data_IF_029364041105
#
_entry.id   IF_029364041105
#
_cell.length_a   1.000
_cell.length_b   1.000
_cell.length_c   1.000
_cell.angle_alpha   90.00
_cell.angle_beta   90.00
_cell.angle_gamma   90.00
#
_symmetry.space_group_name_H-M   'P 1'
#
loop_
_entity.id
_entity.type
_entity.pdbx_description
1 polymer ?
#
# COMPACT_ATOMS: atom_id res chain seq x y z
N UNK A 1 0.91 -12.41 -15.65
CA UNK A 1 -0.45 -13.28 -16.21
C UNK A 1 -1.54 -12.09 -16.12
N UNK A 2 -1.72 -11.10 -14.98
CA UNK A 2 -3.14 -10.36 -15.02
C UNK A 2 -2.83 -9.11 -16.34
N UNK A 3 -1.47 -8.58 -16.31
CA UNK A 3 -0.70 -7.44 -17.08
C UNK A 3 -0.86 -7.79 -18.52
N UNK A 4 -0.56 -9.44 -19.32
CA UNK A 4 -0.78 -9.44 -20.39
C UNK A 4 -1.78 -10.07 -21.01
N UNK A 5 -2.65 -10.02 -19.78
CA UNK A 5 -4.51 -10.46 -20.43
C UNK A 5 -5.10 -9.40 -20.30
N UNK A 6 -4.68 -8.08 -19.66
CA UNK A 6 -5.35 -6.49 -20.36
C UNK A 6 -5.06 -6.54 -21.41
N UNK A 7 -3.48 -6.94 -21.60
CA UNK A 7 -2.82 -6.33 -22.81
C UNK A 7 -3.40 -6.53 -24.11
N UNK A 8 -3.93 -7.51 -24.48
CA UNK A 8 -4.75 -8.13 -25.61
C UNK A 8 -6.12 -7.28 -26.06
N UNK A 9 -6.60 -6.61 -24.83
CA UNK A 9 -7.66 -5.96 -25.63
C UNK A 9 -7.70 -4.24 -25.38
N UNK A 10 -6.41 -3.88 -25.06
CA UNK A 10 -6.15 -2.57 -25.60
C UNK A 10 -6.06 -1.98 -27.02
N UNK A 11 -7.12 -0.70 -27.58
CA UNK A 11 -6.78 -0.37 -28.81
C UNK A 11 -4.96 0.14 -29.12
N UNK A 12 -4.21 -0.42 -29.85
CA UNK A 12 -3.55 -0.28 -30.30
C UNK A 12 -3.27 1.04 -31.33
N UNK A 13 -2.24 2.33 -30.63
CA UNK A 13 -1.80 2.90 -32.03
C UNK A 13 -1.72 2.83 -33.37
N UNK A 14 -1.92 3.68 -34.50
CA UNK A 14 -1.13 3.69 -35.54
C UNK A 14 0.24 3.06 -35.97
N UNK A 15 0.74 2.98 -35.13
CA UNK A 15 2.42 2.80 -34.46
C UNK A 15 2.60 1.21 -34.20
N UNK A 16 1.57 0.35 -33.89
CA UNK A 16 2.21 -0.77 -32.92
C UNK A 16 2.37 -0.18 -31.68
N UNK A 17 2.46 0.76 -31.38
CA UNK A 17 3.00 0.68 -30.14
C UNK A 17 1.77 1.50 -29.47
N UNK A 18 1.60 0.80 -27.81
CA UNK A 18 0.20 1.32 -27.26
C UNK A 18 0.62 2.50 -26.70
N UNK A 19 -0.27 3.10 -26.47
CA UNK A 19 -0.70 4.88 -26.42
C UNK A 19 -0.22 4.27 -24.74
N UNK A 20 0.25 5.76 -24.29
CA UNK A 20 0.60 6.39 -22.96
C UNK A 20 -0.29 5.99 -22.10
N UNK A 21 -1.81 6.60 -22.48
CA UNK A 21 -2.77 6.57 -21.88
C UNK A 21 -3.53 4.85 -21.59
N UNK A 22 -3.37 4.47 -23.00
CA UNK A 22 -3.72 2.84 -22.97
C UNK A 22 -2.79 2.09 -21.81
N UNK A 23 -1.79 2.24 -21.96
CA UNK A 23 -1.04 1.67 -20.83
C UNK A 23 -1.14 1.51 -19.14
N UNK A 24 -1.56 3.22 -19.18
CA UNK A 24 -1.81 3.85 -18.02
C UNK A 24 -3.34 3.09 -17.60
N UNK A 25 -4.24 3.11 -18.30
CA UNK A 25 -5.69 2.51 -18.02
C UNK A 25 -5.47 0.64 -17.86
N UNK A 26 -4.67 0.00 -18.88
CA UNK A 26 -4.64 -1.63 -18.51
C UNK A 26 -3.85 -1.51 -17.16
N UNK A 27 -2.83 -0.71 -16.82
CA UNK A 27 -2.11 -0.92 -15.25
C UNK A 27 -3.07 -0.72 -14.27
N UNK A 28 -3.81 0.35 -14.70
CA UNK A 28 -4.90 0.32 -13.48
C UNK A 28 -6.14 -0.74 -13.74
N UNK A 29 -6.33 -1.05 -14.79
CA UNK A 29 -7.55 -2.49 -14.49
C UNK A 29 -6.94 -3.62 -13.91
N UNK A 30 -5.46 -4.01 -14.54
CA UNK A 30 -4.90 -4.78 -14.03
C UNK A 30 -4.37 -4.77 -12.41
N UNK A 31 -4.36 -3.53 -11.77
CA UNK A 31 -3.71 -3.74 -10.89
C UNK A 31 -5.22 -3.58 -9.76
N UNK A 32 -6.14 -2.89 -10.40
CA UNK A 32 -7.75 -2.85 -10.06
C UNK A 32 -8.29 -4.89 -9.53
N UNK A 33 -7.56 -4.74 -11.06
CA UNK A 33 -8.39 -6.40 -10.60
C UNK A 33 -7.24 -7.39 -9.31
N UNK A 34 -6.17 -6.83 -9.86
CA UNK A 34 -5.09 -7.87 -8.76
C UNK A 34 -5.69 -7.50 -7.84
N UNK A 35 -6.00 -6.33 -7.22
CA UNK A 35 -6.15 -5.78 -5.84
C UNK A 35 -7.98 -6.22 -5.21
N UNK A 36 -8.48 -6.57 -6.06
CA UNK A 36 -10.23 -6.98 -5.86
C UNK A 36 -9.70 -8.66 -5.52
N UNK A 37 -9.05 -9.25 -6.74
CA UNK A 37 -9.22 -10.80 -6.56
C UNK A 37 -8.01 -11.52 -5.56
N UNK A 38 -6.73 -10.90 -5.48
CA UNK A 38 -6.12 -11.39 -4.90
C UNK A 38 -5.38 -10.14 -3.80
N UNK A 39 -5.59 -8.81 -3.32
CA UNK A 39 -5.17 -8.34 -2.48
C UNK A 39 -6.54 -8.08 -1.11
N UNK A 40 -7.84 -7.62 -1.75
CA UNK A 40 -8.66 -7.49 -0.89
C UNK A 40 -9.23 -8.95 -0.34
N UNK A 41 -9.31 -10.33 -0.37
CA UNK A 41 -9.52 -11.54 0.26
C UNK A 41 -8.45 -11.37 1.72
N UNK A 42 -6.95 -11.38 0.87
CA UNK A 42 -6.18 -11.29 2.05
C UNK A 42 -5.99 -10.43 3.26
N UNK A 43 -5.70 -9.20 2.80
CA UNK A 43 -6.40 -8.00 3.30
C UNK A 43 -7.51 -7.87 4.52
N UNK A 44 -8.56 -8.46 3.88
CA UNK A 44 -9.81 -8.48 4.33
C UNK A 44 -9.50 -9.81 5.99
N UNK A 45 -9.36 -10.92 5.23
CA UNK A 45 -8.56 -11.65 6.33
C UNK A 45 -7.85 -11.66 7.21
N UNK A 46 -7.18 -10.88 7.19
CA UNK A 46 -5.79 -10.20 7.84
C UNK A 46 -6.61 -9.37 8.92
N UNK A 47 -7.23 -8.44 8.49
CA UNK A 47 -7.87 -7.37 9.28
C UNK A 47 -8.95 -8.12 10.15
N UNK A 48 -9.83 -9.12 9.83
CA UNK A 48 -10.79 -9.67 10.89
C UNK A 48 -10.04 -10.66 11.92
N UNK A 49 -8.51 -11.35 11.44
CA UNK A 49 -7.81 -11.87 12.95
C UNK A 49 -7.08 -11.02 13.49
N UNK A 50 -6.49 -9.81 13.09
CA UNK A 50 -6.45 -8.80 14.07
C UNK A 50 -7.94 -8.19 15.06
N UNK A 51 -8.44 -8.18 14.23
CA UNK A 51 -9.82 -7.49 15.17
C UNK A 51 -10.17 -8.86 16.14
N UNK A 52 -10.08 -9.96 15.78
CA UNK A 52 -10.48 -11.42 16.44
C UNK A 52 -9.78 -11.53 17.53
N UNK A 53 -8.19 -11.12 17.33
CA UNK A 53 -7.28 -11.84 18.09
C UNK A 53 -7.32 -10.40 19.73
N UNK A 54 -7.88 -9.12 19.44
CA UNK A 54 -8.16 -8.22 20.03
C UNK A 54 -9.17 -8.14 20.76
N UNK A 55 -10.65 -9.03 19.89
CA UNK A 55 -11.79 -9.22 20.68
C UNK A 55 -12.31 -10.71 21.42
N UNK A 56 -13.04 -11.77 21.20
CA UNK A 56 -13.73 -12.32 21.43
C UNK A 56 -13.24 -13.91 20.87
N UNK A 57 -11.94 -13.68 20.25
CA UNK A 57 -11.15 -14.91 19.65
C UNK A 57 -12.52 -16.25 18.98
N UNK A 58 -12.97 -15.66 18.28
CA UNK A 58 -13.97 -16.64 17.33
C UNK A 58 -13.57 -17.37 16.15
N UNK A 59 -11.80 -17.24 15.97
CA UNK A 59 -11.15 -18.42 15.44
C UNK A 59 -10.22 -18.87 16.07
N UNK A 60 -10.43 -19.98 15.77
CA UNK A 60 -9.06 -20.65 16.21
C UNK A 60 -7.55 -21.08 15.29
N UNK A 61 -7.96 -20.57 13.89
CA UNK A 61 -7.21 -20.61 13.08
C UNK A 61 -7.46 -19.94 11.74
N UNK A 62 -6.46 -19.66 11.01
CA UNK A 62 -7.08 -19.29 9.71
C UNK A 62 -7.68 -19.77 8.81
N UNK A 63 -7.74 -21.05 8.56
CA UNK A 63 -8.76 -22.07 7.94
C UNK A 63 -9.91 -22.18 8.51
N UNK A 64 -9.59 -22.57 9.71
CA UNK A 64 -11.57 -22.36 10.41
C UNK A 64 -12.07 -21.09 10.13
N UNK A 65 -11.45 -19.57 10.21
CA UNK A 65 -12.03 -18.42 10.10
C UNK A 65 -12.40 -18.12 8.57
N UNK A 66 -11.42 -18.65 7.29
CA UNK A 66 -11.70 -18.70 6.14
C UNK A 66 -13.32 -19.61 5.90
N UNK A 67 -13.52 -20.83 6.83
CA UNK A 67 -14.45 -21.30 6.54
C UNK A 67 -15.45 -20.79 7.38
N UNK A 68 -15.69 -19.96 8.26
CA UNK A 68 -16.25 -19.66 9.25
C UNK A 68 -17.28 -18.53 8.64
N UNK A 69 -15.99 -17.29 7.41
CA UNK A 69 -16.70 -16.44 7.22
C UNK A 69 -17.45 -16.69 5.79
N UNK A 70 -16.89 -17.66 5.02
CA UNK A 70 -17.70 -18.47 3.85
C UNK A 70 -18.93 -18.72 4.42
N UNK A 71 -19.56 -19.45 5.44
CA UNK A 71 -20.82 -19.94 6.08
C UNK A 71 -21.40 -18.94 6.40
N UNK A 72 -20.98 -17.94 7.06
CA UNK A 72 -21.41 -17.29 7.99
C UNK A 72 -22.08 -15.72 7.23
N UNK A 73 -20.64 -15.51 7.12
CA UNK A 73 -21.04 -13.92 6.16
C UNK A 73 -21.69 -13.73 4.52
N UNK A 74 -20.80 -15.10 4.17
CA UNK A 74 -21.16 -15.08 2.46
C UNK A 74 -19.64 -14.96 1.84
N UNK A 75 -19.29 -15.33 0.65
CA UNK A 75 -18.10 -15.09 -0.10
C UNK A 75 -18.26 -13.91 0.02
N UNK A 76 -19.28 -12.87 -0.69
CA UNK A 76 -19.30 -11.55 -0.89
C UNK A 76 -18.71 -10.54 0.37
N UNK A 77 -18.39 -10.89 0.92
CA UNK A 77 -18.06 -10.61 2.27
C UNK A 77 -16.22 -10.31 2.07
N UNK A 78 -15.69 -11.18 1.57
CA UNK A 78 -14.09 -11.03 1.02
C UNK A 78 -14.14 -9.55 0.26
N UNK A 79 -14.98 -9.34 -0.59
CA UNK A 79 -15.20 -7.92 -1.53
C UNK A 79 -15.71 -6.76 -0.69
N UNK A 80 -15.90 -7.13 0.86
CA UNK A 80 -16.29 -5.52 1.35
C UNK A 80 -14.75 -4.79 1.39
N UNK A 81 -15.18 -3.25 1.30
CA UNK A 81 -13.90 -2.84 1.16
C UNK A 81 -13.21 -2.23 0.15
N UNK A 82 -13.71 -2.59 -1.06
CA UNK A 82 -12.57 -2.96 -2.44
C UNK A 82 -12.99 -1.52 -2.76
N UNK A 83 -13.84 -0.33 -2.48
CA UNK A 83 -14.24 0.90 -2.99
C UNK A 83 -13.11 1.88 -2.50
N UNK A 84 -13.10 1.68 -0.65
CA UNK A 84 -12.01 2.47 -0.23
C UNK A 84 -10.19 1.86 -0.42
N UNK A 85 -10.17 0.55 -0.72
CA UNK A 85 -9.12 0.39 -1.11
C UNK A 85 -8.63 1.05 -2.18
N UNK A 86 -9.44 0.89 -3.31
CA UNK A 86 -9.03 1.40 -4.53
C UNK A 86 -9.09 2.85 -4.62
N UNK A 87 -9.66 3.48 -4.05
CA UNK A 87 -10.07 5.28 -3.57
C UNK A 87 -8.29 5.47 -2.89
N UNK A 88 -8.37 4.56 -1.99
CA UNK A 88 -6.81 4.41 -1.04
C UNK A 88 -5.50 4.32 -2.04
N UNK A 89 -5.42 3.50 -2.58
CA UNK A 89 -4.51 3.19 -3.88
C UNK A 89 -4.28 4.21 -4.98
N UNK A 90 -5.49 5.03 -5.66
CA UNK A 90 -5.05 5.73 -5.97
C UNK A 90 -4.80 6.68 -5.66
N UNK A 91 -5.26 7.84 -4.66
CA UNK A 91 -4.76 8.46 -3.70
C UNK A 91 -3.49 8.74 -3.24
N UNK A 92 -2.57 7.26 -2.77
CA UNK A 92 -1.91 7.44 -2.36
C UNK A 92 -1.05 7.52 -3.81
N UNK A 93 -0.83 7.20 -4.76
CA UNK A 93 0.03 7.70 -5.68
C UNK A 93 0.18 9.05 -6.02
N UNK A 94 -0.83 9.43 -6.47
CA UNK A 94 -1.71 10.93 -6.89
C UNK A 94 -0.77 11.36 -5.54
N UNK A 95 -1.13 11.54 -4.47
CA UNK A 95 -0.56 12.83 -3.10
C UNK A 95 1.16 12.47 -3.16
N UNK A 96 1.57 10.69 -3.55
CA UNK A 96 3.08 10.75 -3.11
C UNK A 96 3.77 11.86 -3.94
N UNK A 97 3.43 11.03 -5.45
CA UNK A 97 4.23 11.81 -6.78
C UNK A 97 3.85 13.48 -6.72
N UNK A 98 2.60 14.30 -6.43
CA UNK A 98 2.49 15.63 -6.31
C UNK A 98 3.13 16.43 -5.17
N UNK A 99 2.83 15.53 -3.91
CA UNK A 99 3.83 16.11 -2.80
C UNK A 99 4.97 16.38 -3.03
N UNK A 100 5.98 15.01 -3.74
CA UNK A 100 7.06 14.59 -3.99
C UNK A 100 7.77 15.70 -5.12
N UNK A 101 6.55 15.85 -6.01
CA UNK A 101 7.22 16.93 -7.26
C UNK A 101 7.09 18.41 -6.92
N UNK A 102 6.08 18.73 -6.02
CA UNK A 102 5.75 19.93 -5.43
C UNK A 102 7.48 20.40 -4.26
N UNK A 103 7.57 19.39 -3.40
CA UNK A 103 8.75 19.78 -2.24
C UNK A 103 9.90 19.42 -2.62
N UNK A 104 10.41 18.34 -3.94
CA UNK A 104 11.45 18.37 -4.57
C UNK A 104 12.05 19.91 -4.92
N UNK A 105 11.49 20.53 -5.72
CA UNK A 105 12.32 21.88 -6.31
C UNK A 105 12.36 23.02 -5.31
N UNK A 106 11.46 23.00 -3.97
CA UNK A 106 11.65 23.93 -3.06
C UNK A 106 12.81 23.10 -1.84
N UNK A 107 13.37 22.14 -1.85
CA UNK A 107 13.85 21.70 -1.00
C UNK A 107 15.23 21.28 -1.42
N UNK A 108 15.79 20.98 -2.55
CA UNK A 108 16.40 21.62 -3.67
C UNK A 108 17.95 22.51 -3.14
N UNK A 109 17.37 23.84 -2.95
CA UNK A 109 18.24 24.96 -2.33
C UNK A 109 18.77 24.10 -0.97
N UNK A 110 18.10 24.06 -0.14
CA UNK A 110 18.49 24.03 1.07
C UNK A 110 19.26 22.81 1.91
N UNK A 111 19.12 21.44 0.84
CA UNK A 111 19.03 20.23 1.69
C UNK A 111 20.14 18.95 0.76
N UNK A 112 20.59 19.69 -0.64
CA UNK A 112 21.31 19.30 -1.55
C UNK A 112 21.13 17.73 -1.84
N UNK A 113 22.70 16.83 -1.31
CA UNK A 113 21.80 15.30 -1.26
C UNK A 113 20.80 14.84 -0.78
N UNK A 114 20.67 15.59 0.52
CA UNK A 114 19.37 14.77 1.16
C UNK A 114 18.20 15.47 0.73
N UNK A 115 18.07 15.91 -0.27
CA UNK A 115 16.48 17.03 -0.73
C UNK A 115 15.73 15.65 -0.62
N UNK A 116 16.34 14.59 -1.80
CA UNK A 116 14.95 13.48 -2.20
C UNK A 116 14.44 12.44 -0.86
N UNK A 117 15.97 12.45 0.12
CA UNK A 117 15.39 11.72 1.47
C UNK A 117 13.86 12.40 2.13
N UNK A 118 14.73 14.06 2.39
CA UNK A 118 13.37 15.27 3.36
C UNK A 118 11.85 15.40 2.55
N UNK A 119 12.53 15.28 1.00
CA UNK A 119 11.03 15.40 0.57
C UNK A 119 10.14 14.18 0.01
N UNK A 120 10.94 13.38 0.26
CA UNK A 120 10.25 11.77 0.31
C UNK A 120 9.92 11.07 1.57
N UNK A 121 10.10 11.55 2.65
CA UNK A 121 9.64 11.90 4.04
C UNK A 121 8.42 12.78 4.48
N UNK A 122 8.67 14.34 4.05
CA UNK A 122 7.43 14.87 3.74
C UNK A 122 6.44 14.67 2.92
N UNK A 123 6.65 14.34 1.62
CA UNK A 123 5.57 13.32 0.79
C UNK A 123 4.93 12.18 1.80
N UNK A 124 5.78 11.74 2.32
CA UNK A 124 5.40 10.28 2.86
C UNK A 124 4.09 10.81 4.50
N UNK A 125 4.82 11.90 4.71
CA UNK A 125 3.66 12.26 6.12
C UNK A 125 2.62 12.95 4.97
N UNK A 126 2.67 13.45 3.87
CA UNK A 126 1.02 14.42 3.54
C UNK A 126 0.35 13.42 3.33
N UNK A 127 1.28 12.04 2.06
CA UNK A 127 -0.02 10.92 1.22
C UNK A 127 -0.22 10.62 2.98
N UNK A 128 0.08 9.84 4.12
CA UNK A 128 -0.40 9.52 5.01
C UNK A 128 -1.64 10.13 5.44
N UNK A 129 -1.47 11.82 5.88
CA UNK A 129 -2.73 12.26 6.55
C UNK A 129 -3.82 12.46 5.24
N UNK A 130 -3.55 12.16 3.91
CA UNK A 130 -4.04 12.35 2.82
C UNK A 130 -5.47 11.27 2.97
N UNK A 131 -4.48 9.74 2.90
CA UNK A 131 -5.21 8.44 3.10
C UNK A 131 -5.75 7.88 4.03
N UNK A 132 -5.71 8.39 5.22
CA UNK A 132 -5.88 8.15 6.29
C UNK A 132 -7.51 7.95 6.60
N UNK A 133 -8.06 8.79 6.08
CA UNK A 133 -9.85 8.63 6.08
C UNK A 133 -10.18 7.43 5.53
N UNK A 134 -9.59 7.15 4.12
CA UNK A 134 -9.49 5.85 3.37
C UNK A 134 -9.52 4.76 4.00
N UNK A 135 -8.41 4.96 4.52
CA UNK A 135 -7.93 3.58 5.53
C UNK A 135 -8.66 3.70 6.93
N UNK A 136 -9.20 4.40 7.69
CA UNK A 136 -9.95 4.23 8.68
C UNK A 136 -11.47 3.49 8.07
N UNK A 137 -12.11 4.06 6.84
CA UNK A 137 -13.26 3.25 6.62
C UNK A 137 -12.94 2.02 6.03
N UNK A 138 -12.02 1.96 5.43
CA UNK A 138 -11.96 0.34 4.51
C UNK A 138 -11.60 -0.71 5.93
N UNK A 139 -10.61 -0.23 7.67
CA UNK A 139 -10.61 -0.77 8.72
C UNK A 139 -11.48 -1.26 8.99
N UNK A 140 -12.64 -0.31 9.34
CA UNK A 140 -14.53 -0.49 9.76
C UNK A 140 -15.10 -1.26 9.11
N UNK A 141 -14.68 -1.20 7.42
CA UNK A 141 -15.53 -2.04 6.51
C UNK A 141 -15.28 -3.38 6.75
N UNK A 142 -13.90 -3.65 6.62
CA UNK A 142 -13.30 -5.24 6.86
C UNK A 142 -13.49 -5.77 8.82
N UNK A 143 -13.46 -4.47 9.09
CA UNK A 143 -13.54 -5.90 10.75
C UNK A 143 -14.71 -6.56 10.65
N UNK A 144 -14.73 -7.65 12.35
CA UNK A 144 -15.83 -8.54 12.45
C UNK A 144 -17.15 -8.03 11.93
N UNK A 145 -17.54 -6.86 13.04
CA UNK A 145 -18.88 -6.18 12.74
C UNK A 145 -18.89 -5.63 11.80
N UNK A 146 -18.47 -5.63 10.55
CA UNK A 146 -18.16 -4.45 9.77
C UNK A 146 -19.45 -4.23 8.69
N UNK A 147 -19.29 -5.89 8.36
CA UNK A 147 -20.48 -6.21 7.03
C UNK A 147 -22.13 -6.37 7.65
N UNK A 148 -21.87 -6.14 9.05
CA UNK A 148 -23.58 -5.94 10.06
C UNK A 148 -23.61 -4.35 10.17
N UNK A 149 -22.33 -3.86 10.40
CA UNK A 149 -23.04 -2.31 10.83
C UNK A 149 -22.85 -1.41 9.90
N UNK A 150 -22.51 -1.79 8.54
CA UNK A 150 -22.01 -0.83 7.50
C UNK A 150 -22.76 -1.28 6.69
N UNK A 151 -23.52 -1.24 5.91
CA UNK A 151 -23.96 -1.51 4.55
C UNK A 151 -22.92 -0.88 3.03
N UNK A 152 -22.53 0.49 3.24
CA UNK A 152 -21.67 0.51 2.11
C UNK A 152 -20.69 1.59 2.45
N UNK A 153 -19.49 1.77 1.70
CA UNK A 153 -18.36 2.84 2.10
C UNK A 153 -18.67 4.18 2.56
N UNK A 154 -19.74 4.61 2.10
CA UNK A 154 -20.36 5.91 2.10
C UNK A 154 -20.97 5.82 3.71
N UNK A 155 -21.34 4.88 3.86
CA UNK A 155 -22.76 4.51 4.82
C UNK A 155 -21.78 4.62 6.58
N UNK A 156 -20.73 3.98 6.08
CA UNK A 156 -19.75 3.51 6.87
C UNK A 156 -18.73 4.78 7.53
N UNK A 157 -18.45 5.52 6.24
CA UNK A 157 -17.95 7.34 6.47
C UNK A 157 -18.74 8.26 7.19
N UNK A 158 -20.14 8.20 6.50
CA UNK A 158 -21.20 8.95 7.45
C UNK A 158 -21.54 8.35 8.89
N UNK A 159 -21.75 7.11 9.50
CA UNK A 159 -21.49 7.08 10.53
C UNK A 159 -20.22 7.22 11.43
N UNK A 160 -19.23 7.36 11.00
CA UNK A 160 -17.77 7.49 11.52
C UNK A 160 -17.59 8.98 11.86
N UNK A 161 -18.51 10.04 10.61
CA UNK A 161 -18.56 11.41 11.29
C UNK A 161 -19.25 11.60 12.29
N UNK A 162 -20.39 10.96 12.14
CA UNK A 162 -21.89 11.44 12.53
C UNK A 162 -21.70 11.34 14.48
N UNK A 163 -20.53 9.73 14.68
CA UNK A 163 -20.88 9.24 15.90
C UNK A 163 -19.49 9.68 16.79
N UNK A 164 -18.42 10.41 15.93
CA UNK A 164 -17.66 10.55 16.88
C UNK A 164 -16.37 12.17 16.16
N UNK A 165 -17.54 12.63 15.07
CA UNK A 165 -16.48 13.65 14.61
C UNK A 165 -15.70 13.47 13.77
N UNK A 166 -15.49 14.48 12.41
CA UNK A 166 -14.43 14.22 11.15
C UNK A 166 -13.34 13.92 12.14
N UNK A 167 -12.26 14.26 13.14
CA UNK A 167 -11.41 13.81 13.70
C UNK A 167 -11.19 12.40 13.51
N UNK A 168 -12.17 11.53 13.65
CA UNK A 168 -12.16 9.95 13.97
C UNK A 168 -11.79 8.98 12.63
N UNK A 169 -12.00 10.29 11.03
CA UNK A 169 -11.39 9.75 10.16
C UNK A 169 -9.51 9.62 10.07
N UNK A 170 -8.92 10.75 11.21
CA UNK A 170 -7.30 10.50 11.64
C UNK A 170 -7.21 9.56 12.74
N UNK A 171 -7.53 8.44 13.37
CA UNK A 171 -7.33 7.95 14.41
C UNK A 171 -6.77 6.88 14.16
N UNK A 172 -5.57 6.60 14.85
CA UNK A 172 -4.41 5.68 13.77
C UNK A 172 -3.19 6.42 13.36
N UNK A 173 -3.34 7.77 12.26
CA UNK A 173 -2.37 8.11 12.43
C UNK A 173 -0.93 8.35 12.92
N UNK A 174 -1.06 8.12 14.16
CA UNK A 174 0.32 8.34 14.24
C UNK A 174 1.01 7.04 14.66
N UNK A 175 -0.06 5.98 15.22
CA UNK A 175 1.14 4.54 15.48
C UNK A 175 1.47 4.26 13.72
N UNK A 176 0.07 4.45 12.95
CA UNK A 176 0.78 5.01 11.18
C UNK A 176 2.43 5.13 10.75
N UNK A 177 2.31 6.54 11.17
CA UNK A 177 3.73 7.21 11.01
C UNK A 177 4.86 6.71 11.46
N UNK A 178 4.61 6.48 13.18
CA UNK A 178 5.55 5.41 13.88
C UNK A 178 5.95 4.29 13.09
N UNK A 179 5.23 3.31 12.58
CA UNK A 179 5.26 1.76 12.25
C UNK A 179 6.36 2.56 10.68
N UNK A 180 5.76 3.71 9.99
CA UNK A 180 6.55 4.02 8.49
C UNK A 180 7.76 4.64 8.89
N UNK A 181 8.43 5.37 9.92
CA UNK A 181 9.44 5.52 10.36
C UNK A 181 10.22 4.52 10.78
N UNK A 182 9.57 4.15 12.15
CA UNK A 182 10.58 2.61 11.95
C UNK A 182 11.39 1.77 10.96
N UNK A 183 9.88 0.88 10.36
CA UNK A 183 10.14 0.69 8.90
C UNK A 183 11.30 1.38 8.05
N UNK A 184 11.06 2.39 7.82
CA UNK A 184 12.04 2.84 7.24
C UNK A 184 13.50 2.41 7.64
N UNK A 185 13.30 3.66 8.96
CA UNK A 185 14.60 3.35 9.56
C UNK A 185 15.50 1.92 9.75
N UNK A 186 14.79 0.86 9.79
CA UNK A 186 15.07 -0.58 9.49
C UNK A 186 15.80 -1.01 8.00
N UNK A 187 14.87 -0.64 7.03
CA UNK A 187 15.36 -0.93 5.79
C UNK A 187 16.79 -0.49 5.43
N UNK A 188 16.98 0.96 6.19
CA UNK A 188 18.03 1.42 5.76
C UNK A 188 19.31 1.23 5.92
N UNK A 189 18.80 0.90 7.61
CA UNK A 189 20.07 -0.22 8.42
C UNK A 189 20.73 -1.41 8.11
N UNK A 190 19.90 -1.66 7.42
CA UNK A 190 19.43 -3.72 6.40
C UNK A 190 20.42 -3.04 5.29
N UNK A 191 19.76 -2.42 4.93
CA UNK A 191 20.43 -1.96 3.21
C UNK A 191 22.20 -1.67 3.26
N UNK A 192 22.30 -0.73 4.24
CA UNK A 192 23.61 -0.20 4.89
C UNK A 192 24.63 -1.68 5.18
N UNK A 193 23.78 -2.65 5.62
CA UNK A 193 24.88 -3.41 6.15
C UNK A 193 24.91 -4.90 5.02
N UNK A 194 23.96 -4.85 4.57
CA UNK A 194 23.78 -5.88 2.99
C UNK A 194 24.61 -5.23 2.30
N UNK A 195 25.05 -3.79 1.97
CA UNK A 195 25.99 -3.24 1.03
C UNK A 195 27.39 -3.66 1.72
N UNK A 196 27.23 -3.36 2.73
CA UNK A 196 28.56 -3.31 3.71
C UNK A 196 29.37 -4.65 3.23
N UNK A 197 28.06 -5.73 3.82
CA UNK A 197 28.84 -7.02 3.68
C UNK A 197 29.13 -7.85 2.25
N UNK A 198 28.30 -7.32 1.14
CA UNK A 198 28.37 -7.56 -0.04
C UNK A 198 30.07 -6.72 -0.59
N UNK A 199 29.92 -5.42 -0.28
CA UNK A 199 31.06 -4.64 -0.27
C UNK A 199 32.60 -5.45 -0.45
N UNK A 200 32.27 -6.13 1.25
CA UNK A 200 33.70 -7.14 1.84
C UNK A 200 33.77 -8.60 1.34
N UNK A 201 32.29 -8.96 0.53
CA UNK A 201 32.70 -10.13 -0.35
C UNK A 201 33.28 -10.46 -1.71
N UNK A 202 32.57 -9.15 -2.17
CA UNK A 202 32.96 -8.86 -3.83
C UNK A 202 34.44 -8.24 -4.12
N UNK A 203 34.71 -7.21 -3.14
CA UNK A 203 36.06 -6.77 -2.87
C UNK A 203 37.31 -7.77 -3.15
N UNK A 204 37.09 -8.67 -2.14
CA UNK A 204 38.26 -9.78 -2.14
C UNK A 204 38.27 -10.89 -3.27
N UNK A 205 37.18 -11.08 -3.90
CA UNK A 205 37.01 -11.62 -5.41
C UNK A 205 37.55 -11.40 -6.35
N UNK A 206 37.17 -9.51 -6.57
CA UNK A 206 37.67 -8.75 -7.76
C UNK A 206 39.16 -8.52 -7.76
N UNK A 207 40.14 -8.39 -6.22
CA UNK A 207 41.33 -8.27 -6.32
C UNK A 207 41.98 -9.39 -6.67
N UNK A 208 41.54 -10.90 -6.25
CA UNK A 208 42.49 -11.76 -6.65
C UNK A 208 42.22 -12.53 -8.47
N UNK A 209 41.40 -11.66 -9.10
CA UNK A 209 41.34 -12.05 -10.25
C UNK A 209 41.59 -10.10 -11.36
N UNK A 210 42.81 -9.57 -10.73
CA UNK A 210 43.11 -8.43 -11.31
C UNK A 210 44.37 -9.25 -11.72
N UNK A 211 44.92 -9.41 -13.00
CA UNK A 211 46.38 -9.95 -13.72
C UNK A 211 47.31 -8.66 -13.20
N UNK A 212 48.71 -8.50 -13.21
CA UNK A 212 49.78 -8.17 -12.62
C UNK A 212 50.44 -7.32 -14.16
N UNK A 213 49.70 -6.79 -14.82
CA UNK A 213 49.93 -6.45 -16.23
C UNK A 213 49.03 -4.99 -16.57
N UNK A 214 49.65 -4.40 -15.84
CA UNK A 214 49.50 -2.71 -16.11
C UNK A 214 50.91 -1.99 -15.51
N UNK A 215 52.12 -2.01 -15.94
CA UNK A 215 53.29 -0.96 -16.25
C UNK A 215 53.90 -0.71 -14.34
#
# INVERSE_FOLDING_TARGET
>A
MTFDYARRYMPEDQTGKTTVVGNMVAGMCAGVAESVLVLTPGENLKTRLIDDRAGARLYQSSTHAIRTIVTKDGASTFFRGVLPVTLKQSNSSMVRFTSYNQLAPMLQPTCGVSTSVVAGALAGVITVYCTMPFDNVKTQMQSLDGSRIYSSSWDCAKKLVVNGGPRRLWKGTTPRLLRLSVAGAIAFTLYEEVVRLTGFLVLPKVAAKAPKDAA
#
